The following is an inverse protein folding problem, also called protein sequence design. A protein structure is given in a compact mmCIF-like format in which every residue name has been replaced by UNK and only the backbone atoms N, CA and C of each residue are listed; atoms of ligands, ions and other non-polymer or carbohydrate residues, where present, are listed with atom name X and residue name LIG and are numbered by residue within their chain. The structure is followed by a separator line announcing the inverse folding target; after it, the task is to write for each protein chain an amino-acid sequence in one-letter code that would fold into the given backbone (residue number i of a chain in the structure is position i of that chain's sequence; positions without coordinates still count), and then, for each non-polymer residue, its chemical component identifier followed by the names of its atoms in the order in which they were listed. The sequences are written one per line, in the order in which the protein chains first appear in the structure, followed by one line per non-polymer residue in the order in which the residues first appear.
data_IF_873895724710
#
_entry.id   IF_873895724710
#
_cell.length_a   1.000
_cell.length_b   1.000
_cell.length_c   1.000
_cell.angle_alpha   90.00
_cell.angle_beta   90.00
_cell.angle_gamma   90.00
#
_symmetry.space_group_name_H-M   'P 1'
#
loop_
_entity.id
_entity.type
_entity.pdbx_description
1 polymer ?
#
# COMPACT_ATOMS: atom_id res chain seq x y z
N UNK A 1 -7.55 21.53 9.08
CA UNK A 1 -7.10 20.90 8.04
C UNK A 1 -5.33 20.31 8.25
N UNK A 2 -5.42 19.06 8.09
CA UNK A 2 -4.20 17.83 8.08
C UNK A 2 -3.54 17.74 6.80
N UNK A 3 -2.42 17.06 7.47
CA UNK A 3 -1.18 16.72 5.87
C UNK A 3 -1.43 15.46 6.50
N UNK A 4 -1.85 14.40 5.40
CA UNK A 4 -1.99 12.72 5.68
C UNK A 4 -1.42 12.19 4.76
N UNK A 5 -0.72 11.36 4.86
CA UNK A 5 0.36 10.64 4.11
C UNK A 5 0.08 9.30 3.85
N UNK A 6 -0.49 8.56 3.13
CA UNK A 6 -0.33 7.16 2.93
C UNK A 6 0.69 6.68 2.25
N UNK A 7 1.22 5.84 2.35
CA UNK A 7 2.42 4.71 1.67
C UNK A 7 1.76 3.40 1.50
N UNK A 8 1.59 3.08 0.61
CA UNK A 8 1.42 1.53 -0.32
C UNK A 8 2.44 1.21 -1.41
N UNK A 9 2.15 -0.13 -1.18
CA UNK A 9 3.21 -0.91 -1.66
C UNK A 9 2.77 -0.65 -3.93
N UNK A 10 1.79 -1.08 -3.84
CA UNK A 10 1.35 -0.84 -5.16
C UNK A 10 -0.24 -0.22 -5.38
N UNK A 11 -0.70 0.82 -6.70
CA UNK A 11 -2.17 0.68 -6.92
C UNK A 11 -2.63 -0.24 -7.92
N UNK A 12 -2.65 -1.60 -7.50
CA UNK A 12 -3.06 -2.65 -8.49
C UNK A 12 -4.53 -2.84 -8.48
N UNK A 13 -5.20 -3.94 -8.31
CA UNK A 13 -6.99 -4.43 -8.53
C UNK A 13 -7.26 -4.58 -7.18
N UNK A 14 -6.92 -4.90 -6.32
CA UNK A 14 -7.41 -5.43 -5.13
C UNK A 14 -7.90 -4.67 -4.27
N UNK A 15 -8.57 -5.11 -3.16
CA UNK A 15 -9.97 -4.84 -2.24
C UNK A 15 -8.89 -3.66 -1.29
N UNK A 16 -7.80 -3.61 -0.90
CA UNK A 16 -7.14 -2.99 -0.39
C UNK A 16 -7.00 -1.13 -0.73
N UNK A 17 -6.69 -1.31 -1.94
CA UNK A 17 -5.78 -0.30 -2.92
C UNK A 17 -7.12 0.57 -2.80
N UNK A 18 -8.15 -0.09 -3.53
CA UNK A 18 -9.60 0.46 -3.93
C UNK A 18 -10.17 1.11 -2.58
N UNK A 19 -10.30 0.32 -1.33
CA UNK A 19 -10.33 1.06 -0.26
C UNK A 19 -9.50 2.66 0.21
N UNK A 20 -7.88 2.34 -0.01
CA UNK A 20 -7.34 3.11 0.25
C UNK A 20 -7.70 4.54 -0.44
N UNK A 21 -7.43 4.52 -1.77
CA UNK A 21 -8.33 5.74 -2.59
C UNK A 21 -9.06 5.96 -2.52
N UNK A 22 -10.67 5.52 -1.92
CA UNK A 22 -11.71 5.49 -1.37
C UNK A 22 -11.94 6.25 -0.42
N UNK A 23 -10.91 6.41 0.74
CA UNK A 23 -9.88 6.98 1.66
C UNK A 23 -10.14 8.43 1.77
N UNK A 24 -8.97 8.11 1.16
CA UNK A 24 -7.42 9.68 0.62
C UNK A 24 -8.52 10.32 -0.28
N UNK A 25 -9.56 10.30 -1.33
CA UNK A 25 -10.29 11.28 -2.20
C UNK A 25 -10.88 11.38 -0.94
N UNK A 26 -12.18 10.96 0.02
CA UNK A 26 -13.12 11.29 1.20
C UNK A 26 -12.05 12.56 1.73
N UNK A 27 -10.81 11.88 2.38
CA UNK A 27 -10.37 13.25 3.02
C UNK A 27 -9.52 13.94 2.16
N UNK A 28 -9.54 14.26 1.18
CA UNK A 28 -8.76 15.59 -0.02
C UNK A 28 -10.27 16.33 0.36
N UNK A 29 -11.53 15.27 -0.18
CA UNK A 29 -12.98 16.37 -0.69
C UNK A 29 -13.16 17.18 0.85
N UNK A 30 -12.45 16.48 2.23
CA UNK A 30 -12.72 17.30 3.47
C UNK A 30 -12.10 18.53 3.89
N UNK A 31 -11.17 18.84 2.75
CA UNK A 31 -10.18 20.13 2.96
C UNK A 31 -8.44 19.31 3.54
N UNK A 32 -8.34 18.35 3.42
CA UNK A 32 -7.14 17.80 3.89
C UNK A 32 -5.94 17.76 2.91
N UNK A 33 -4.80 17.89 3.29
CA UNK A 33 -3.49 18.25 2.06
C UNK A 33 -3.37 16.41 2.21
N UNK A 34 -3.36 15.77 0.98
CA UNK A 34 -3.55 13.87 1.00
C UNK A 34 -2.29 14.01 0.09
N UNK A 35 -1.35 13.42 0.71
CA UNK A 35 -0.51 12.14 -0.11
C UNK A 35 -0.62 11.15 0.08
N UNK A 36 -0.23 10.60 -1.73
CA UNK A 36 -0.55 8.75 -1.54
C UNK A 36 0.75 8.57 -2.05
N UNK A 37 1.89 8.29 -1.15
CA UNK A 37 3.36 7.53 -2.12
C UNK A 37 2.86 6.48 -2.17
N UNK A 38 3.52 5.75 -3.09
CA UNK A 38 3.37 4.27 -3.67
C UNK A 38 5.03 3.92 -3.87
N UNK A 39 5.64 2.79 -3.42
CA UNK A 39 6.59 2.18 -3.71
C UNK A 39 7.27 1.75 -4.51
N UNK A 40 6.63 1.64 -5.67
CA UNK A 40 6.86 1.49 -7.45
C UNK A 40 5.24 1.68 -7.90
N UNK A 41 5.32 2.66 -9.05
CA UNK A 41 4.14 2.91 -9.57
C UNK A 41 4.26 1.70 -11.17
N UNK A 42 5.76 1.11 -11.52
CA UNK A 42 5.39 0.27 -12.82
C UNK A 42 4.18 -0.43 -13.20
N UNK A 43 3.15 -0.80 -12.38
CA UNK A 43 1.99 -1.54 -12.39
C UNK A 43 1.08 -1.00 -11.86
N UNK A 44 0.68 0.08 -11.76
CA UNK A 44 -0.05 0.57 -11.38
C UNK A 44 -1.58 0.63 -12.37
N UNK A 45 -2.46 0.47 -11.80
CA UNK A 45 -3.30 0.55 -13.02
C UNK A 45 -4.50 1.64 -12.18
N UNK A 46 -4.86 1.84 -11.09
CA UNK A 46 -5.82 2.47 -10.50
C UNK A 46 -5.71 4.06 -10.90
N UNK A 47 -6.84 4.80 -10.72
CA UNK A 47 -6.54 6.50 -11.41
C UNK A 47 -6.74 7.20 -9.89
N UNK A 48 -5.90 7.92 -9.74
CA UNK A 48 -6.00 8.92 -8.38
C UNK A 48 -6.21 10.13 -8.95
N UNK A 49 -7.05 10.88 -7.82
CA UNK A 49 -8.18 12.24 -7.71
C UNK A 49 -7.09 12.74 -8.30
N UNK A 50 -7.05 14.16 -8.79
CA UNK A 50 -6.07 14.80 -8.55
C UNK A 50 -5.95 16.05 -7.77
N UNK A 51 -6.98 16.01 -7.09
CA UNK A 51 -6.89 16.50 -5.79
C UNK A 51 -5.78 15.79 -4.45
N UNK A 52 -5.90 14.74 -5.03
CA UNK A 52 -4.57 14.19 -4.00
C UNK A 52 -3.26 14.23 -4.61
N UNK A 53 -2.18 14.19 -4.07
CA UNK A 53 -0.74 14.15 -4.44
C UNK A 53 -0.12 13.00 -4.41
N UNK A 54 0.28 12.88 -5.64
CA UNK A 54 0.63 11.84 -5.99
C UNK A 54 2.09 11.44 -6.09
N UNK A 55 2.71 10.64 -5.54
CA UNK A 55 4.28 10.40 -5.26
C UNK A 55 4.80 8.98 -5.47
N UNK A 56 5.09 8.91 -6.78
CA UNK A 56 6.32 7.48 -7.03
C UNK A 56 7.91 7.74 -6.38
N UNK A 57 7.56 6.84 -5.29
CA UNK A 57 8.97 6.47 -5.16
C UNK A 57 9.86 5.89 -5.11
N UNK A 58 9.67 5.30 -6.59
CA UNK A 58 10.34 4.80 -7.28
C UNK A 58 11.56 3.62 -6.77
N UNK A 59 11.21 2.92 -5.90
CA UNK A 59 11.77 1.85 -4.81
C UNK A 59 12.09 0.56 -5.43
N UNK A 60 13.08 0.02 -5.54
CA UNK A 60 13.06 -1.65 -5.95
C UNK A 60 11.56 -2.21 -5.96
N UNK A 61 11.07 -2.94 -7.05
CA UNK A 61 9.85 -3.26 -7.09
C UNK A 61 10.01 -4.76 -6.41
N UNK A 62 10.80 -5.17 -5.41
CA UNK A 62 10.91 -6.36 -4.55
C UNK A 62 10.10 -5.66 -3.64
N UNK A 63 9.98 -4.48 -3.11
CA UNK A 63 9.51 -4.07 -1.86
C UNK A 63 7.87 -3.67 -2.53
N UNK A 64 7.71 -3.76 -3.56
CA UNK A 64 6.32 -3.66 -3.64
C UNK A 64 5.36 -4.45 -4.44
N UNK A 65 6.01 -5.58 -4.79
CA UNK A 65 5.08 -6.95 -4.99
C UNK A 65 4.84 -7.98 -3.86
N UNK A 66 4.76 -7.72 -2.68
CA UNK A 66 3.97 -8.44 -1.82
C UNK A 66 4.48 -9.78 -0.92
N UNK A 67 5.36 -9.89 -1.89
CA UNK A 67 6.14 -10.98 -1.62
C UNK A 67 7.50 -11.00 -0.71
N UNK A 68 7.42 -10.11 0.17
CA UNK A 68 8.12 -9.95 0.93
C UNK A 68 8.39 -10.80 2.54
N UNK A 69 7.24 -11.11 2.17
CA UNK A 69 6.39 -12.17 3.47
C UNK A 69 6.78 -13.68 2.81
N UNK A 70 6.25 -14.05 1.86
CA UNK A 70 6.52 -15.32 1.09
C UNK A 70 7.74 -15.52 0.81
N UNK A 71 8.69 -14.94 1.12
CA UNK A 71 10.51 -15.08 1.10
C UNK A 71 10.47 -14.81 2.77
N UNK A 72 10.16 -14.48 3.69
CA UNK A 72 10.46 -14.98 4.72
C UNK A 72 10.49 -16.23 5.00
N UNK A 73 11.57 -16.66 5.70
CA UNK A 73 11.95 -17.83 6.44
C UNK A 73 11.56 -17.79 8.05
N UNK A 74 10.72 -18.63 7.73
CA UNK A 74 9.72 -18.84 9.19
C UNK A 74 10.82 -18.89 10.87
N UNK A 75 10.77 -18.46 11.14
CA UNK A 75 12.03 -18.48 12.30
C UNK A 75 11.41 -20.29 13.04
N UNK A 76 12.47 -21.21 13.77
CA UNK A 76 11.40 -22.39 14.68
C UNK A 76 10.24 -21.96 15.41
N UNK A 77 10.31 -20.88 16.23
CA UNK A 77 9.10 -20.78 16.97
C UNK A 77 7.64 -20.41 16.38
N UNK A 78 7.98 -19.76 15.11
CA UNK A 78 6.61 -19.60 14.43
C UNK A 78 6.34 -21.04 13.40
N UNK A 79 6.83 -21.76 13.09
CA UNK A 79 7.13 -23.12 12.51
C UNK A 79 6.47 -23.93 13.82
N UNK A 80 7.02 -23.52 14.90
CA UNK A 80 6.00 -24.33 15.94
C UNK A 80 4.47 -24.02 16.37
N UNK A 81 4.06 -23.10 16.31
CA UNK A 81 2.95 -22.25 16.18
C UNK A 81 1.96 -22.84 14.99
N UNK A 82 2.20 -22.75 13.98
CA UNK A 82 1.86 -23.25 12.85
C UNK A 82 1.65 -24.81 13.10
N UNK A 83 2.08 -25.76 12.99
CA UNK A 83 2.10 -27.16 13.63
C UNK A 83 0.97 -27.48 14.78
N UNK A 84 0.85 -26.63 15.37
CA UNK A 84 -0.12 -26.87 16.41
C UNK A 84 -1.78 -26.42 16.01
N UNK A 85 -1.75 -25.97 14.81
CA UNK A 85 -3.36 -25.57 13.85
C UNK A 85 -3.69 -26.72 13.32
N UNK A 86 -2.78 -27.89 12.63
CA UNK A 86 -3.37 -28.47 11.68
C UNK A 86 -3.87 -29.97 12.91
#
# INVERSE_FOLDING_TARGET
MKKILFIVDDLGKGGAEKITLALAHTLAKSKHLVTLAVLNSSKNTLIVDPSIEYIDLNIDTKFAFGKLWKFKELSTKELQNFSSLS
#
